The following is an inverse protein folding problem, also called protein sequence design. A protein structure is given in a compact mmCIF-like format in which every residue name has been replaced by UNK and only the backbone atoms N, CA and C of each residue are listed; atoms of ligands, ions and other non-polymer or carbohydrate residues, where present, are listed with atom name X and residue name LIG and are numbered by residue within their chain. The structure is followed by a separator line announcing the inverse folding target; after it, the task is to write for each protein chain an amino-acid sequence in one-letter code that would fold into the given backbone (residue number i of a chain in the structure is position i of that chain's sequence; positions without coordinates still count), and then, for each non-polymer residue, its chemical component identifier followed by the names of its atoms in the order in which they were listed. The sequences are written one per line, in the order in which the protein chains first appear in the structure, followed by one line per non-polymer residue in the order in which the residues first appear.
data_IF_063719938919
#
_entry.id   IF_063719938919
#
_cell.length_a   1.000
_cell.length_b   1.000
_cell.length_c   1.000
_cell.angle_alpha   90.00
_cell.angle_beta   90.00
_cell.angle_gamma   90.00
#
_symmetry.space_group_name_H-M   'P 1'
#
loop_
_entity.id
_entity.type
_entity.pdbx_description
1 polymer ?
#
# COMPACT_ATOMS: atom_id res chain seq x y z
N UNK A 1 -10.07 8.64 -20.81
CA UNK A 1 -10.40 7.79 -20.55
C UNK A 1 -9.47 7.11 -19.61
N UNK A 2 -9.63 6.90 -18.51
CA UNK A 2 -9.14 7.07 -17.12
C UNK A 2 -7.96 5.41 -17.57
N UNK A 3 -6.63 5.59 -17.71
CA UNK A 3 -5.81 4.58 -18.38
C UNK A 3 -6.17 3.43 -16.89
N UNK A 4 -6.31 2.21 -16.80
CA UNK A 4 -6.42 1.14 -16.07
C UNK A 4 -5.38 0.12 -15.16
N UNK A 5 -4.43 0.77 -16.55
CA UNK A 5 -2.99 -0.18 -15.90
C UNK A 5 -2.09 0.88 -15.16
N UNK A 6 -2.44 2.26 -15.21
CA UNK A 6 -1.66 2.95 -14.43
C UNK A 6 -2.05 3.32 -12.85
N UNK A 7 -3.54 2.66 -12.67
CA UNK A 7 -4.14 2.95 -11.32
C UNK A 7 -3.51 1.65 -10.81
N UNK A 8 -3.55 0.21 -11.77
CA UNK A 8 -3.25 -1.06 -10.88
C UNK A 8 -1.57 -0.93 -11.22
N UNK A 9 -0.84 -0.27 -11.36
CA UNK A 9 0.56 0.04 -11.54
C UNK A 9 0.98 0.94 -10.09
N UNK A 10 0.02 1.78 -9.66
CA UNK A 10 0.23 2.75 -8.27
C UNK A 10 0.14 2.11 -7.59
N UNK A 11 -1.24 1.33 -7.54
CA UNK A 11 -1.91 0.51 -6.19
C UNK A 11 -0.85 -0.95 -5.82
N UNK A 12 -0.41 -1.01 -6.65
CA UNK A 12 0.68 -2.59 -6.64
C UNK A 12 1.91 -1.70 -5.67
N UNK A 13 2.21 -0.36 -6.27
CA UNK A 13 3.73 0.31 -5.55
C UNK A 13 3.07 0.77 -4.26
N UNK A 14 1.67 1.23 -3.57
CA UNK A 14 1.62 1.37 -2.52
C UNK A 14 1.69 0.11 -1.79
N UNK A 15 0.86 -0.83 -1.89
CA UNK A 15 1.15 -2.16 -1.06
C UNK A 15 2.31 -2.71 -1.02
N UNK A 16 3.21 -2.91 -2.10
CA UNK A 16 4.66 -2.87 -1.91
C UNK A 16 5.67 -2.16 -0.52
N UNK A 17 5.50 -0.61 -0.98
CA UNK A 17 5.90 -0.08 -0.12
C UNK A 17 5.44 -0.10 1.07
N UNK A 18 4.10 -0.04 1.41
CA UNK A 18 3.37 -0.24 2.29
C UNK A 18 4.35 -1.90 3.40
N UNK A 19 4.45 -2.58 2.84
CA UNK A 19 4.98 -3.83 3.03
C UNK A 19 6.43 -3.50 3.55
N UNK A 20 7.04 -2.78 2.82
CA UNK A 20 8.50 -2.87 3.11
C UNK A 20 8.78 -1.57 4.76
N UNK A 21 7.68 -1.23 4.53
CA UNK A 21 8.36 -0.18 5.85
C UNK A 21 7.68 -0.40 6.89
N UNK A 22 6.16 -1.26 7.06
CA UNK A 22 5.67 -1.91 8.34
C UNK A 22 6.20 -3.54 8.19
N UNK A 23 6.29 -4.35 7.34
CA UNK A 23 6.78 -5.59 7.85
C UNK A 23 8.37 -6.05 7.75
N UNK A 24 8.84 -5.03 6.86
CA UNK A 24 10.10 -5.29 6.61
C UNK A 24 10.69 -4.60 7.52
N UNK A 25 10.77 -3.36 7.71
CA UNK A 25 11.24 -2.32 8.73
C UNK A 25 10.65 -2.13 9.90
N UNK A 26 10.06 -3.16 9.95
CA UNK A 26 8.71 -2.92 11.93
C UNK A 26 8.50 -1.65 11.82
N UNK A 27 8.39 -0.46 11.04
CA UNK A 27 8.21 0.62 11.29
C UNK A 27 6.54 0.95 11.97
N UNK A 28 5.85 1.86 13.01
CA UNK A 28 4.55 1.45 13.46
C UNK A 28 3.77 2.20 12.29
N UNK A 29 2.18 1.20 12.29
CA UNK A 29 1.60 1.51 11.46
C UNK A 29 0.69 2.88 11.15
N UNK A 30 1.07 4.12 12.13
CA UNK A 30 0.79 5.38 12.01
C UNK A 30 1.75 5.98 10.98
N UNK A 31 2.77 5.92 11.45
CA UNK A 31 4.08 6.22 10.61
C UNK A 31 4.21 5.89 9.36
N UNK A 32 4.14 4.44 9.04
CA UNK A 32 3.78 4.37 7.68
C UNK A 32 2.71 4.65 6.80
N UNK A 33 1.66 4.88 7.53
CA UNK A 33 0.31 5.36 6.53
C UNK A 33 0.67 7.13 6.47
N UNK A 34 1.33 7.88 7.66
CA UNK A 34 1.47 9.42 7.30
C UNK A 34 3.03 9.16 6.25
N UNK A 35 3.69 8.58 6.24
CA UNK A 35 4.74 9.10 5.07
C UNK A 35 4.62 8.40 4.14
N UNK A 36 3.47 6.93 3.97
CA UNK A 36 2.77 7.20 2.65
C UNK A 36 2.15 8.21 2.47
N UNK A 37 0.92 8.77 2.95
CA UNK A 37 0.34 9.75 2.68
C UNK A 37 0.99 10.83 2.34
N UNK A 38 2.02 11.89 3.29
CA UNK A 38 3.03 12.65 2.97
C UNK A 38 3.82 12.77 1.96
N UNK A 39 4.60 12.01 1.59
CA UNK A 39 6.24 11.62 1.11
C UNK A 39 5.65 10.93 0.13
N UNK A 40 4.61 10.28 -0.13
CA UNK A 40 4.89 9.43 -1.33
C UNK A 40 3.72 9.50 -2.80
N UNK A 41 2.34 9.54 -1.62
CA UNK A 41 1.35 9.12 -2.74
C UNK A 41 0.76 10.52 -2.92
N UNK A 42 0.94 11.53 -1.62
CA UNK A 42 -0.25 12.76 -1.03
C UNK A 42 -1.87 12.02 -1.12
N UNK A 43 -2.07 11.26 -0.57
CA UNK A 43 -3.33 10.81 -0.17
C UNK A 43 -3.90 10.72 1.31
N UNK A 44 -5.14 10.68 1.45
CA UNK A 44 -5.29 10.57 3.08
C UNK A 44 -4.81 8.75 3.28
N UNK A 45 -4.48 9.07 4.99
CA UNK A 45 -4.38 7.64 5.39
C UNK A 45 -5.16 6.72 5.27
N UNK A 46 -6.54 7.49 5.77
CA UNK A 46 -7.26 6.48 5.66
C UNK A 46 -7.99 5.96 4.53
N UNK A 47 -7.58 6.68 3.25
CA UNK A 47 -8.12 5.97 1.82
C UNK A 47 -6.92 4.99 1.59
N UNK A 48 -5.14 5.36 1.74
CA UNK A 48 -4.54 4.51 1.23
C UNK A 48 -4.58 2.69 2.37
N UNK A 49 -5.06 3.34 3.79
CA UNK A 49 -5.76 2.13 4.59
C UNK A 49 -6.66 1.42 3.69
N UNK A 50 -7.66 1.83 3.45
CA UNK A 50 -9.04 0.96 2.79
C UNK A 50 -8.45 0.56 1.36
N UNK A 51 -7.46 1.30 0.65
CA UNK A 51 -7.12 0.66 -0.31
C UNK A 51 -5.85 -0.68 -0.42
N UNK A 52 -5.42 -0.50 0.61
CA UNK A 52 -4.83 -2.16 1.05
C UNK A 52 -5.37 -2.84 1.63
N UNK A 53 -6.16 -2.70 2.49
CA UNK A 53 -7.16 -3.90 2.99
C UNK A 53 -8.50 -4.07 2.50
N UNK A 54 -8.90 -3.62 2.36
CA UNK A 54 -10.51 -3.18 1.96
C UNK A 54 -10.35 -3.83 0.70
N UNK A 55 -9.56 -3.66 -0.65
CA UNK A 55 -9.91 -4.02 -1.84
C UNK A 55 -8.99 -5.38 -1.67
N UNK A 56 -9.78 -6.39 -2.76
CA UNK A 56 -9.40 -7.80 -2.31
C UNK A 56 -8.16 -7.68 -3.15
N UNK A 57 -7.60 -7.41 -4.26
CA UNK A 57 -6.76 -7.67 -5.04
C UNK A 57 -5.36 -7.04 -4.60
N UNK A 58 -5.49 -5.76 -3.94
CA UNK A 58 -4.43 -5.09 -3.09
C UNK A 58 -3.77 -5.64 -2.12
N UNK A 59 -5.03 -6.46 -1.47
CA UNK A 59 -5.09 -7.40 0.14
C UNK A 59 -4.46 -8.53 -0.34
N UNK A 60 -4.90 -9.30 -1.52
CA UNK A 60 -4.36 -10.61 -1.81
C UNK A 60 -2.66 -10.48 -2.31
N UNK A 61 -2.57 -9.49 -2.93
CA UNK A 61 -1.02 -8.86 -2.96
C UNK A 61 -0.02 -9.10 -2.12
N UNK A 62 -1.26 -8.15 -0.95
CA UNK A 62 0.02 -7.77 0.48
C UNK A 62 0.27 -9.51 0.71
N UNK A 63 -0.97 -9.84 1.29
CA UNK A 63 -0.90 -11.96 1.70
C UNK A 63 0.74 -12.62 0.63
N UNK A 64 0.44 -12.16 -0.28
CA UNK A 64 1.72 -12.62 -1.66
C UNK A 64 2.65 -12.82 -0.69
N UNK A 65 2.91 -11.08 -0.90
CA UNK A 65 4.64 -10.90 -0.21
C UNK A 65 4.35 -10.95 1.07
N UNK A 66 3.95 -10.99 1.96
CA UNK A 66 3.87 -11.80 3.65
C UNK A 66 4.39 -13.48 3.83
N UNK A 67 3.47 -13.85 2.40
CA UNK A 67 3.65 -15.21 2.29
C UNK A 67 4.92 -15.79 2.10
N UNK A 68 5.79 -14.64 0.68
CA UNK A 68 6.70 -15.42 0.23
C UNK A 68 7.97 -15.01 0.65
N UNK A 69 7.93 -15.34 2.22
CA UNK A 69 8.78 -15.12 3.11
C UNK A 69 9.51 -16.30 3.71
#
# INVERSE_FOLDING_TARGET
MRNPDLKLKRDRRLVKMFYELYDVKRKRMDDVLKELSEDHFFLDTDYIYSRIFYCKENHEYYNELLNSK
#
